data_IF_940713244799
#
_entry.id   IF_940713244799
#
_cell.length_a   1.000
_cell.length_b   1.000
_cell.length_c   1.000
_cell.angle_alpha   90.00
_cell.angle_beta   90.00
_cell.angle_gamma   90.00
#
_symmetry.space_group_name_H-M   'P 1'
#
loop_
_entity.id
_entity.type
_entity.pdbx_description
1 polymer ?
#
# COMPACT_ATOMS: atom_id res chain seq x y z
N UNK A 1 -1.10 -20.73 8.29
CA UNK A 1 -0.31 -20.18 6.37
C UNK A 1 -0.72 -18.83 6.54
N UNK A 2 -2.23 -18.34 6.78
CA UNK A 2 -2.76 -17.05 6.53
C UNK A 2 -2.09 -15.89 7.19
N UNK A 3 -1.33 -16.70 9.12
CA UNK A 3 -0.82 -15.60 9.64
C UNK A 3 0.50 -15.16 8.85
N UNK A 4 0.97 -15.81 8.05
CA UNK A 4 2.70 -15.25 7.34
C UNK A 4 2.16 -13.88 6.16
N UNK A 5 1.02 -14.09 5.31
CA UNK A 5 0.06 -13.01 4.67
C UNK A 5 -0.27 -12.12 5.33
N UNK A 6 -0.58 -11.63 6.66
CA UNK A 6 -1.22 -10.77 7.68
C UNK A 6 0.25 -9.94 7.96
N UNK A 7 1.18 -11.07 8.48
CA UNK A 7 2.60 -10.19 8.71
C UNK A 7 3.10 -9.72 8.02
N UNK A 8 3.15 -9.98 6.60
CA UNK A 8 3.69 -9.09 5.09
C UNK A 8 3.21 -7.98 4.93
N UNK A 9 1.82 -8.25 5.19
CA UNK A 9 0.99 -6.56 5.23
C UNK A 9 1.38 -5.86 6.40
N UNK A 10 1.21 -6.02 7.41
CA UNK A 10 1.55 -5.80 8.65
C UNK A 10 2.85 -4.75 8.46
N UNK A 11 3.65 -5.64 8.06
CA UNK A 11 5.04 -4.88 7.39
C UNK A 11 5.15 -4.10 6.48
N UNK A 12 4.71 -4.39 5.80
CA UNK A 12 4.34 -3.76 4.42
C UNK A 12 3.97 -2.23 4.67
N UNK A 13 2.71 -2.17 5.46
CA UNK A 13 1.89 -0.94 5.70
C UNK A 13 2.46 -0.26 7.12
N UNK A 14 3.25 -0.38 7.76
CA UNK A 14 3.81 -0.16 8.58
C UNK A 14 5.45 0.72 7.81
N UNK A 15 5.85 0.33 6.44
CA UNK A 15 6.47 0.79 5.93
C UNK A 15 6.12 1.95 5.29
N UNK A 16 5.33 1.58 4.28
CA UNK A 16 4.23 2.97 3.72
C UNK A 16 4.30 3.75 4.76
N UNK A 17 3.94 4.01 5.70
CA UNK A 17 2.97 4.79 6.55
C UNK A 17 4.00 5.62 7.08
N UNK A 18 5.78 4.95 7.69
CA UNK A 18 6.48 5.52 7.63
C UNK A 18 7.15 6.33 6.39
N UNK A 19 7.13 6.24 5.36
CA UNK A 19 7.78 6.92 4.48
C UNK A 19 6.60 7.88 3.89
N UNK A 20 5.38 7.82 3.91
CA UNK A 20 4.38 8.57 4.24
C UNK A 20 4.57 9.82 4.75
N UNK A 21 4.81 9.35 5.90
CA UNK A 21 4.74 10.51 7.58
C UNK A 21 5.86 11.36 7.19
N UNK A 22 7.46 10.77 6.47
CA UNK A 22 8.55 11.19 6.31
C UNK A 22 8.14 12.50 4.89
N UNK A 23 7.78 11.94 3.93
CA UNK A 23 7.05 12.80 2.75
C UNK A 23 6.50 14.03 2.87
N UNK A 24 5.10 13.61 3.63
CA UNK A 24 4.34 14.95 3.75
C UNK A 24 4.69 16.25 4.00
N UNK A 25 6.07 16.20 5.33
CA UNK A 25 5.89 17.67 5.93
C UNK A 25 7.24 18.31 4.79
N UNK A 26 7.61 17.73 3.54
CA UNK A 26 8.58 18.39 2.84
C UNK A 26 8.01 18.62 1.56
N UNK A 27 6.40 18.33 1.11
CA UNK A 27 5.60 19.19 0.30
C UNK A 27 5.25 20.67 0.89
N UNK A 28 5.44 21.67 -0.16
CA UNK A 28 3.67 22.22 -0.42
C UNK A 28 2.86 21.86 -0.06
N UNK A 29 1.76 22.94 1.05
CA UNK A 29 0.53 22.57 1.06
C UNK A 29 -0.46 22.15 0.11
N UNK A 30 -0.24 22.48 -1.25
CA UNK A 30 -0.63 22.31 -2.58
C UNK A 30 -0.65 20.97 -3.02
N UNK A 31 0.95 20.67 -2.72
CA UNK A 31 1.48 18.94 -3.09
C UNK A 31 1.06 18.01 -2.20
N UNK A 32 0.77 18.36 -0.79
CA UNK A 32 0.21 17.66 0.27
C UNK A 32 -0.87 17.08 0.09
N UNK A 33 -1.78 18.37 -0.75
CA UNK A 33 -3.38 17.73 -0.98
C UNK A 33 -3.67 16.87 -2.08
N UNK A 34 -2.29 16.79 -2.66
CA UNK A 34 -2.48 16.05 -3.97
C UNK A 34 -1.91 14.72 -3.46
N UNK A 35 -0.93 14.36 -2.74
CA UNK A 35 -0.69 13.17 -2.35
C UNK A 35 -1.85 12.30 -1.65
N UNK A 36 -2.26 13.74 -0.82
CA UNK A 36 -3.40 12.95 0.62
C UNK A 36 -4.67 12.50 -0.40
N UNK A 37 -4.72 13.00 -1.97
CA UNK A 37 -5.82 12.76 -2.59
C UNK A 37 -5.35 11.70 -3.38
N UNK A 38 -4.25 11.24 -3.83
CA UNK A 38 -3.89 10.08 -4.43
C UNK A 38 -3.94 8.84 -3.48
N UNK A 39 -3.35 9.26 -2.43
CA UNK A 39 -3.08 8.34 -1.16
C UNK A 39 -4.72 7.48 -0.96
N UNK A 40 -5.79 8.24 -1.05
CA UNK A 40 -7.04 7.92 -0.61
C UNK A 40 -7.93 6.64 -2.23
N UNK A 41 -6.82 7.53 -3.29
CA UNK A 41 -7.47 7.00 -4.63
C UNK A 41 -6.73 5.23 -4.55
N UNK A 42 -5.86 5.37 -4.31
CA UNK A 42 -4.43 4.13 -4.51
C UNK A 42 -5.22 3.34 -3.33
N UNK A 43 -5.57 3.30 -2.12
CA UNK A 43 -5.94 2.80 -1.58
C UNK A 43 -7.64 2.22 -1.47
N UNK A 44 -8.55 2.41 -2.44
CA UNK A 44 -9.77 2.09 -2.90
C UNK A 44 -8.56 1.13 -4.18
N UNK A 45 -8.22 1.43 -4.84
CA UNK A 45 -7.28 0.61 -6.11
C UNK A 45 -6.88 -0.65 -5.48
N UNK A 46 -6.06 -0.35 -4.12
CA UNK A 46 -5.55 -1.77 -3.66
C UNK A 46 -6.58 -2.79 -3.27
N UNK A 47 -7.42 -1.97 -2.32
CA UNK A 47 -8.68 -2.62 -1.98
C UNK A 47 -9.33 -3.94 -3.16
N UNK A 48 -9.94 -3.16 -3.59
CA UNK A 48 -10.48 -3.41 -5.33
C UNK A 48 -9.48 -4.57 -6.25
N UNK A 49 -8.44 -4.16 -6.53
CA UNK A 49 -7.79 -5.28 -6.87
C UNK A 49 -7.32 -6.56 -5.79
N UNK A 50 -7.37 -6.81 -4.35
CA UNK A 50 -6.70 -7.87 -3.93
C UNK A 50 -8.47 -8.41 -3.88
N UNK A 51 -9.37 -7.61 -3.82
CA UNK A 51 -10.85 -8.72 -3.96
C UNK A 51 -10.95 -9.35 -5.24
N UNK A 52 -10.39 -8.96 -6.41
CA UNK A 52 -10.72 -9.41 -7.74
C UNK A 52 -9.54 -10.58 -7.46
N UNK A 53 -8.20 -10.22 -7.04
CA UNK A 53 -7.27 -11.56 -6.97
C UNK A 53 -7.73 -12.87 -6.00
N UNK A 54 -8.16 -12.09 -5.01
CA UNK A 54 -9.16 -13.04 -3.89
C UNK A 54 -9.90 -14.07 -4.63
N UNK A 55 -11.41 -13.09 -5.65
CA UNK A 55 -12.31 -14.08 -6.13
C UNK A 55 -12.14 -14.93 -6.91
N UNK A 56 -10.63 -15.64 -7.29
CA UNK A 56 -10.63 -16.81 -8.05
C UNK A 56 -10.35 -17.95 -7.37
N UNK A 57 -10.23 -17.87 -6.17
CA UNK A 57 -10.37 -18.83 -4.88
C UNK A 57 -11.74 -18.62 -4.06
N UNK A 58 -12.54 -17.85 -4.11
CA UNK A 58 -13.61 -17.75 -3.44
C UNK A 58 -14.11 -19.05 -2.78
N UNK A 59 -14.70 -18.95 -1.31
CA UNK A 59 -15.11 -20.33 -0.94
C UNK A 59 -13.94 -21.22 -0.64
N UNK A 60 -12.69 -21.21 -1.42
CA UNK A 60 -11.57 -21.76 -0.81
C UNK A 60 -10.76 -21.70 0.40
N UNK A 61 -9.37 -21.99 1.22
CA UNK A 61 -9.42 -22.11 2.57
C UNK A 61 -8.12 -20.98 2.27
N UNK A 62 -7.35 -20.87 0.85
CA UNK A 62 -6.49 -20.03 0.13
C UNK A 62 -6.65 -18.68 -0.12
N UNK A 63 -8.17 -18.03 -0.02
CA UNK A 63 -8.72 -17.42 -0.51
C UNK A 63 -8.30 -15.76 0.48
N UNK A 64 -8.26 -16.18 1.84
CA UNK A 64 -7.91 -14.97 2.80
C UNK A 64 -6.02 -14.55 2.47
N UNK A 65 -5.10 -16.15 2.73
CA UNK A 65 -3.83 -16.15 2.47
C UNK A 65 -3.39 -14.61 1.00
N UNK A 66 -3.71 -15.19 -0.16
CA UNK A 66 -3.98 -14.79 -1.59
C UNK A 66 -4.53 -13.62 -1.12
N UNK A 67 -5.60 -13.23 -0.73
CA UNK A 67 -5.80 -11.44 -0.41
C UNK A 67 -4.54 -10.81 1.00
N UNK A 68 -4.21 -11.58 1.57
CA UNK A 68 -3.24 -10.81 2.70
C UNK A 68 -1.58 -10.68 1.66
N UNK A 69 -1.65 -11.28 0.74
CA UNK A 69 -0.02 -11.69 -0.39
C UNK A 69 -0.50 -10.62 -1.02
N UNK A 70 -1.42 -10.21 -1.50
CA UNK A 70 -1.73 -9.04 -2.43
C UNK A 70 -1.32 -7.94 -1.76
N UNK A 71 -2.01 -7.54 -0.87
CA UNK A 71 -2.50 -6.60 0.05
C UNK A 71 -1.02 -5.63 0.29
N UNK A 72 -0.03 -6.81 0.47
CA UNK A 72 1.61 -6.84 1.16
C UNK A 72 2.27 -5.93 -0.16
N UNK A 73 2.22 -6.68 -0.95
CA UNK A 73 3.03 -6.98 -2.45
C UNK A 73 2.52 -5.67 -3.03
N UNK A 74 1.08 -5.05 -3.14
CA UNK A 74 0.60 -4.16 -3.52
C UNK A 74 1.24 -2.67 -3.09
N UNK A 75 0.84 -2.72 -1.34
CA UNK A 75 1.64 -1.88 -0.75
C UNK A 75 3.27 -1.79 -0.72
N UNK A 76 4.26 -2.41 -0.84
CA UNK A 76 5.44 -2.48 -1.21
C UNK A 76 5.99 -1.70 -2.71
N UNK A 77 4.80 -2.03 -3.47
CA UNK A 77 5.33 -0.95 -4.56
C UNK A 77 4.76 0.36 -4.69
N UNK A 78 3.67 0.72 -3.33
CA UNK A 78 3.36 1.60 -3.21
C UNK A 78 4.87 2.67 -2.60
N UNK A 79 5.23 1.79 -1.49
CA UNK A 79 6.16 2.29 -0.83
C UNK A 79 7.31 2.89 -1.71
N UNK A 80 7.60 2.07 -2.62
CA UNK A 80 8.98 2.53 -3.46
C UNK A 80 8.47 3.80 -4.38
N UNK A 81 7.25 4.20 -4.95
CA UNK A 81 6.81 5.26 -5.52
C UNK A 81 7.06 6.45 -4.71
N UNK A 82 6.22 6.32 -3.50
CA UNK A 82 6.62 7.32 -1.97
C UNK A 82 8.09 7.37 -1.73
N UNK A 83 8.92 6.55 -1.90
CA UNK A 83 10.50 6.44 -1.28
C UNK A 83 11.27 7.08 -2.75
N UNK A 84 10.85 7.10 -3.62
CA UNK A 84 11.31 7.89 -4.94
C UNK A 84 10.56 9.73 -5.17
N UNK A 85 9.28 10.16 -4.53
CA UNK A 85 8.99 11.00 -4.11
C UNK A 85 9.57 11.73 -3.13
N UNK A 86 9.83 11.34 -1.74
CA UNK A 86 10.84 11.68 -1.14
C UNK A 86 12.28 12.01 -1.18
N UNK A 87 13.25 11.38 -2.02
CA UNK A 87 14.41 11.49 -2.60
C UNK A 87 14.29 12.54 -3.76
N UNK A 88 13.29 13.16 -4.51
CA UNK A 88 13.21 13.88 -5.54
C UNK A 88 12.54 15.26 -5.05
N UNK A 89 12.45 15.05 -3.15
CA UNK A 89 11.97 16.24 -2.92
C UNK A 89 13.23 16.54 -1.69
N UNK A 90 14.42 15.73 -1.64
CA UNK A 90 15.38 15.71 -0.90
C UNK A 90 16.74 16.48 -1.62
N UNK A 91 16.37 16.60 -3.12
CA UNK A 91 17.61 17.45 -4.28
C UNK A 91 16.86 18.99 -4.04
#
# INVERSE_FOLDING_TARGET
>A
MNICASIAYQNADRKLNQVYRQLLPKLSASRQQKLISAQQAWIKFRDSSCEFERSAYEGGSMAPMIYGFCLADVTEQRTKDLQRYLEDSDR
#
